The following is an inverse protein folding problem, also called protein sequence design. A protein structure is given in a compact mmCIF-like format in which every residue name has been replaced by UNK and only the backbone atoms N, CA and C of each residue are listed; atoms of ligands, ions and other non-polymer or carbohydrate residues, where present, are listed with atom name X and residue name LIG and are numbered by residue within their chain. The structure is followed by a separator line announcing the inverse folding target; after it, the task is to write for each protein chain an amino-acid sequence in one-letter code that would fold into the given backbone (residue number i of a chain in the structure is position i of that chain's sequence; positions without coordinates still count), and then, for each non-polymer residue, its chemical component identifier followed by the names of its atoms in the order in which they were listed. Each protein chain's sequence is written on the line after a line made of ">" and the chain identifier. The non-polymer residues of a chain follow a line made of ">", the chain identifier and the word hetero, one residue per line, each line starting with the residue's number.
data_IF_204729727798
#
_entry.id   IF_204729727798
#
_cell.length_a   1.000
_cell.length_b   1.000
_cell.length_c   1.000
_cell.angle_alpha   90.00
_cell.angle_beta   90.00
_cell.angle_gamma   90.00
#
_symmetry.space_group_name_H-M   'P 1'
#
loop_
_entity.id
_entity.type
_entity.pdbx_description
1 polymer ?
#
# COMPACT_ATOMS: atom_id res chain seq x y z
N UNK A 1 13.36 -7.89 -17.98
CA UNK A 1 12.22 -8.35 -17.97
C UNK A 1 11.30 -7.43 -18.37
N UNK A 2 10.09 -7.52 -18.76
CA UNK A 2 8.50 -6.91 -18.96
C UNK A 2 7.79 -7.47 -18.26
N UNK A 3 6.48 -6.88 -18.06
CA UNK A 3 5.55 -6.86 -16.67
C UNK A 3 4.80 -8.36 -17.69
N UNK A 4 4.16 -8.76 -17.10
CA UNK A 4 2.87 -9.65 -17.48
C UNK A 4 1.77 -9.21 -17.94
N UNK A 5 1.24 -9.54 -18.55
CA UNK A 5 -0.12 -9.02 -19.51
C UNK A 5 -1.02 -9.19 -18.87
N UNK A 6 -1.00 -10.60 -17.56
CA UNK A 6 -2.03 -10.59 -16.64
C UNK A 6 -1.39 -11.17 -14.95
N UNK A 7 -1.90 -11.38 -14.00
CA UNK A 7 -1.86 -11.98 -12.81
C UNK A 7 -2.73 -12.19 -12.43
N UNK A 8 -2.15 -13.46 -10.96
CA UNK A 8 -3.15 -13.54 -10.47
C UNK A 8 -4.06 -12.57 -9.71
N UNK A 9 -5.72 -13.02 -9.99
CA UNK A 9 -6.39 -11.61 -8.91
C UNK A 9 -6.64 -11.83 -7.61
N UNK A 10 -6.08 -13.24 -7.58
CA UNK A 10 -6.52 -13.44 -5.83
C UNK A 10 -5.38 -14.48 -5.39
N UNK A 11 -4.65 -14.15 -4.25
CA UNK A 11 -3.36 -14.71 -3.97
C UNK A 11 -3.34 -15.07 -2.02
N UNK A 12 -2.55 -15.87 -1.71
CA UNK A 12 -2.50 -16.25 -0.11
C UNK A 12 -2.52 -14.96 0.33
N UNK A 13 -3.33 -14.70 1.98
CA UNK A 13 -3.49 -13.69 2.59
C UNK A 13 -2.18 -13.83 3.44
N UNK A 14 -1.75 -14.80 3.80
CA UNK A 14 -0.66 -15.39 4.06
C UNK A 14 0.53 -15.20 4.24
N UNK A 15 1.54 -14.19 4.46
CA UNK A 15 2.71 -13.69 3.69
C UNK A 15 3.82 -14.84 3.42
N UNK A 16 3.71 -15.53 4.85
CA UNK A 16 4.56 -16.98 4.80
C UNK A 16 4.43 -18.14 2.88
N UNK A 17 2.71 -18.11 3.00
CA UNK A 17 2.67 -18.86 1.59
C UNK A 17 2.41 -18.17 0.45
N UNK A 18 2.66 -16.64 0.52
CA UNK A 18 2.48 -15.59 -0.39
C UNK A 18 3.71 -15.72 -1.07
N UNK A 19 4.84 -15.75 0.04
CA UNK A 19 6.54 -15.45 -0.46
C UNK A 19 6.76 -16.37 -0.99
N UNK A 20 6.24 -18.15 -0.50
CA UNK A 20 6.92 -19.04 -0.88
C UNK A 20 6.59 -19.46 -2.94
N UNK A 21 5.33 -18.75 -3.36
CA UNK A 21 5.31 -18.37 -4.32
C UNK A 21 6.68 -17.93 -5.05
N UNK A 22 7.38 -17.10 -4.98
CA UNK A 22 9.20 -17.23 -5.58
C UNK A 22 9.09 -16.00 -6.71
N UNK A 23 9.13 -14.45 -6.03
CA UNK A 23 8.94 -13.25 -6.27
C UNK A 23 10.73 -13.00 -6.29
N UNK A 24 11.32 -12.92 -7.21
CA UNK A 24 12.95 -12.36 -7.25
C UNK A 24 13.26 -11.28 -7.40
N UNK A 25 14.05 -10.23 -6.85
CA UNK A 25 14.40 -9.00 -6.95
C UNK A 25 15.28 -8.67 -8.54
N UNK A 26 14.67 -8.03 -9.10
CA UNK A 26 15.48 -7.86 -10.39
C UNK A 26 15.45 -6.19 -10.23
N UNK A 27 17.07 -5.43 -10.91
CA UNK A 27 16.66 -4.84 -10.78
C UNK A 27 16.10 -3.86 -12.33
N UNK A 28 15.27 -2.59 -11.99
CA UNK A 28 14.51 -2.07 -12.88
C UNK A 28 14.40 -0.78 -12.61
N UNK A 29 14.67 0.22 -13.61
CA UNK A 29 14.81 1.55 -13.37
C UNK A 29 13.63 2.28 -13.02
N UNK A 30 13.68 3.58 -12.15
CA UNK A 30 12.70 4.28 -11.98
C UNK A 30 11.51 4.50 -13.35
N UNK A 31 12.36 4.88 -14.56
CA UNK A 31 12.15 5.62 -15.54
C UNK A 31 11.07 4.35 -16.35
N UNK A 32 11.45 2.94 -16.31
CA UNK A 32 10.69 1.81 -17.24
C UNK A 32 9.69 1.66 -16.04
N UNK A 33 9.24 2.10 -14.61
CA UNK A 33 8.25 1.76 -14.04
C UNK A 33 7.41 2.73 -13.84
N UNK A 34 7.96 4.29 -14.05
CA UNK A 34 6.98 5.56 -14.43
C UNK A 34 6.70 5.27 -15.70
N UNK A 35 7.09 4.46 -16.77
CA UNK A 35 6.61 4.97 -18.48
C UNK A 35 5.53 4.02 -18.42
N UNK A 36 5.26 2.42 -17.13
CA UNK A 36 4.63 1.78 -17.37
C UNK A 36 2.61 2.31 -16.81
N UNK A 37 2.59 3.15 -16.30
CA UNK A 37 1.83 3.64 -16.23
C UNK A 37 1.39 4.80 -16.37
N UNK A 38 0.19 5.32 -16.95
CA UNK A 38 0.03 6.78 -17.14
C UNK A 38 -1.54 6.78 -16.54
N UNK A 39 -1.47 7.81 -15.25
CA UNK A 39 -2.72 7.96 -15.07
C UNK A 39 -3.83 8.53 -15.62
N UNK A 40 -5.12 7.81 -15.88
CA UNK A 40 -6.14 8.41 -16.72
C UNK A 40 -6.74 10.14 -15.32
N UNK A 41 -7.48 10.21 -16.37
CA UNK A 41 -8.65 11.52 -15.33
C UNK A 41 -9.51 10.77 -13.75
N UNK A 42 -9.63 10.24 -13.72
CA UNK A 42 -9.75 9.11 -12.51
C UNK A 42 -8.61 9.11 -11.32
N UNK A 43 -7.22 8.44 -12.08
CA UNK A 43 -6.02 8.67 -11.22
C UNK A 43 -5.89 9.90 -10.90
N UNK A 44 -5.66 11.32 -12.11
CA UNK A 44 -5.61 12.20 -11.43
C UNK A 44 -6.20 13.11 -10.94
N UNK A 45 -7.54 12.75 -10.33
CA UNK A 45 -8.66 12.73 -9.53
C UNK A 45 -8.14 11.92 -8.17
N UNK A 46 -7.66 11.05 -7.76
CA UNK A 46 -7.32 10.79 -6.43
C UNK A 46 -5.89 11.44 -6.08
N UNK A 47 -5.06 11.37 -7.34
CA UNK A 47 -3.47 12.00 -6.86
C UNK A 47 -3.77 13.52 -6.32
N UNK A 48 -4.58 14.09 -7.03
CA UNK A 48 -5.57 15.25 -6.31
C UNK A 48 -5.90 15.27 -5.43
N UNK A 49 -7.07 14.61 -4.56
CA UNK A 49 -7.28 14.74 -3.81
C UNK A 49 -6.28 14.13 -2.84
N UNK A 50 -5.62 12.95 -2.72
CA UNK A 50 -4.94 12.05 -2.07
C UNK A 50 -3.65 13.45 -1.10
N UNK A 51 -2.92 14.38 -2.69
CA UNK A 51 -2.28 15.40 -2.00
C UNK A 51 -2.71 16.16 -1.48
N UNK A 52 -3.90 16.67 -1.20
CA UNK A 52 -4.58 17.85 -0.41
C UNK A 52 -4.82 17.44 0.92
N UNK A 53 -5.18 16.21 1.09
CA UNK A 53 -5.55 15.67 2.34
C UNK A 53 -4.22 15.19 3.22
N UNK A 54 -3.55 14.02 2.74
CA UNK A 54 -2.43 13.43 3.16
C UNK A 54 -1.20 14.42 3.75
N UNK A 55 -0.54 14.53 4.80
CA UNK A 55 0.63 15.00 5.09
C UNK A 55 1.74 14.79 4.08
N UNK A 56 2.59 15.89 4.03
CA UNK A 56 3.64 15.95 2.92
C UNK A 56 4.19 14.63 2.50
N UNK A 57 5.17 14.27 4.13
CA UNK A 57 6.04 13.16 3.78
C UNK A 57 5.06 11.54 3.50
N UNK A 58 3.56 11.56 4.29
CA UNK A 58 3.08 10.52 4.08
C UNK A 58 2.57 10.12 2.62
N UNK A 59 2.30 11.33 1.90
CA UNK A 59 1.83 11.61 0.29
C UNK A 59 3.36 11.15 -0.33
N UNK A 60 4.61 11.11 0.19
CA UNK A 60 5.61 10.85 -0.65
C UNK A 60 5.78 9.33 -0.06
N UNK A 61 5.29 8.62 0.87
CA UNK A 61 5.01 7.65 1.17
C UNK A 61 4.25 6.35 0.31
N UNK A 62 3.11 7.14 0.28
CA UNK A 62 1.96 6.55 -0.55
C UNK A 62 2.60 6.37 -2.14
N UNK A 63 3.46 7.65 -2.87
CA UNK A 63 3.99 7.36 -3.84
C UNK A 63 4.56 6.47 -4.23
N UNK A 64 5.59 6.16 -3.13
CA UNK A 64 7.27 5.01 -3.13
C UNK A 64 5.98 3.58 -3.05
N UNK A 65 4.99 3.26 -1.97
CA UNK A 65 4.30 2.09 -2.35
C UNK A 65 3.94 1.89 -3.26
N UNK A 66 3.37 2.95 -3.92
CA UNK A 66 2.74 2.57 -5.80
C UNK A 66 4.11 2.23 -6.24
N UNK A 67 5.51 2.47 -6.20
CA UNK A 67 6.47 2.36 -6.96
C UNK A 67 6.72 1.32 -6.68
N UNK A 68 7.33 0.76 -5.50
CA UNK A 68 7.43 -0.50 -4.67
C UNK A 68 6.34 -2.13 -5.18
N UNK A 69 5.21 -1.28 -5.50
CA UNK A 69 4.14 -2.30 -5.74
C UNK A 69 4.61 -3.04 -7.24
N UNK A 70 4.77 -1.42 -8.00
CA UNK A 70 4.92 -1.65 -9.56
C UNK A 70 6.35 -2.46 -9.91
N UNK A 71 7.16 -2.33 -9.37
CA UNK A 71 8.68 -3.05 -8.81
C UNK A 71 8.44 -4.64 -8.83
N UNK A 72 7.56 -4.87 -7.68
CA UNK A 72 7.03 -6.32 -7.40
C UNK A 72 6.30 -7.00 -8.25
N UNK A 73 5.37 -6.07 -9.30
CA UNK A 73 4.66 -6.89 -9.74
C UNK A 73 5.81 -7.27 -11.54
N UNK A 74 6.40 -6.49 -11.50
CA UNK A 74 7.84 -6.60 -12.36
C UNK A 74 8.67 -8.05 -11.99
N UNK A 75 8.67 -7.85 -11.08
CA UNK A 75 9.51 -8.99 -10.41
C UNK A 75 9.11 -10.37 -9.79
N UNK A 76 7.99 -10.48 -10.59
CA UNK A 76 7.40 -11.97 -10.25
C UNK A 76 6.21 -12.08 -9.24
N UNK A 77 5.37 -11.18 -9.43
CA UNK A 77 4.08 -11.23 -8.82
C UNK A 77 3.34 -12.31 -9.16
N UNK A 78 2.67 -13.22 -8.48
CA UNK A 78 2.01 -14.28 -9.13
C UNK A 78 1.10 -14.46 -10.09
N UNK A 79 0.89 -15.09 -11.22
CA UNK A 79 0.27 -14.81 -12.36
C UNK A 79 0.93 -16.51 -13.51
N UNK A 80 -0.79 -16.80 -14.02
CA UNK A 80 -1.14 -17.93 -14.40
C UNK A 80 -1.03 -19.78 -13.42
N UNK A 81 -1.77 -18.88 -12.54
CA UNK A 81 -1.87 -20.05 -11.73
C UNK A 81 -2.89 -20.96 -11.59
N UNK A 82 -2.78 -22.38 -11.58
CA UNK A 82 -4.16 -23.02 -12.18
C UNK A 82 -5.23 -23.34 -11.70
N UNK A 83 -6.30 -22.81 -11.55
CA UNK A 83 -7.76 -22.40 -11.16
C UNK A 83 -7.89 -21.20 -10.56
N UNK A 84 -6.87 -20.04 -10.43
CA UNK A 84 -7.03 -18.62 -10.05
C UNK A 84 -7.48 -17.87 -11.26
N UNK A 85 -8.51 -17.27 -10.95
CA UNK A 85 -8.76 -16.14 -11.73
C UNK A 85 -7.65 -14.95 -12.50
N UNK A 86 -7.50 -14.82 -13.41
CA UNK A 86 -6.56 -13.42 -13.82
C UNK A 86 -7.01 -12.21 -14.03
N UNK A 87 -6.25 -11.32 -13.59
CA UNK A 87 -6.66 -9.58 -13.93
C UNK A 87 -5.18 -9.21 -14.58
N UNK A 88 -5.67 -8.33 -16.08
CA UNK A 88 -4.86 -7.59 -16.74
C UNK A 88 -3.96 -6.78 -15.38
N UNK A 89 -2.30 -6.37 -16.36
CA UNK A 89 -1.79 -5.70 -16.18
C UNK A 89 -2.42 -4.16 -15.52
N UNK A 90 -3.32 -3.61 -16.76
CA UNK A 90 -3.63 -1.95 -16.52
C UNK A 90 -4.96 -1.86 -15.40
N UNK A 91 -5.41 -2.75 -15.41
CA UNK A 91 -6.61 -3.32 -14.30
C UNK A 91 -5.92 -2.94 -12.83
N UNK A 92 -5.64 -4.36 -12.86
CA UNK A 92 -4.06 -4.25 -11.29
C UNK A 92 -3.68 -2.89 -10.51
N UNK A 93 -2.60 -2.65 -11.71
CA UNK A 93 -2.31 -1.28 -11.50
C UNK A 93 -3.04 0.05 -11.18
N UNK A 94 -4.04 -0.47 -11.97
CA UNK A 94 -5.25 0.85 -11.87
C UNK A 94 -5.88 1.17 -10.65
N UNK A 95 -5.95 -0.08 -10.39
CA UNK A 95 -6.86 -0.06 -8.92
C UNK A 95 -5.75 -0.05 -7.41
N UNK A 96 -4.80 -0.42 -7.60
CA UNK A 96 -3.68 -0.52 -6.94
C UNK A 96 -3.20 0.66 -6.68
N UNK A 97 -2.78 1.74 -7.97
CA UNK A 97 -2.68 3.18 -7.57
C UNK A 97 -3.70 3.88 -6.87
N UNK A 98 -4.74 3.54 -7.15
CA UNK A 98 -6.14 4.20 -6.38
C UNK A 98 -5.73 3.74 -4.92
N UNK A 99 -5.76 2.77 -4.57
CA UNK A 99 -5.53 2.38 -2.96
C UNK A 99 -3.94 2.31 -2.57
N UNK A 100 -3.18 2.71 -3.21
CA UNK A 100 -2.00 3.16 -2.70
C UNK A 100 -1.66 4.79 -2.94
N UNK A 101 -1.82 5.48 -3.34
CA UNK A 101 -2.17 6.77 -2.98
C UNK A 101 -3.50 7.52 -2.03
N UNK A 102 -4.59 6.30 -1.77
CA UNK A 102 -5.47 6.48 -0.29
C UNK A 102 -5.38 6.23 0.44
N UNK A 103 -4.54 5.22 0.88
CA UNK A 103 -4.35 4.22 1.90
C UNK A 103 -4.54 5.52 2.97
N UNK A 104 -4.13 6.30 2.88
CA UNK A 104 -3.14 6.88 4.22
C UNK A 104 -4.24 8.55 3.99
N UNK A 105 -5.62 8.33 3.64
CA UNK A 105 -6.13 9.84 3.89
C UNK A 105 -6.28 9.95 4.90
N UNK A 106 -7.02 8.93 5.78
CA UNK A 106 -7.36 9.50 7.16
C UNK A 106 -6.55 9.82 8.44
N UNK A 107 -4.86 10.01 7.94
CA UNK A 107 -3.93 10.60 8.81
C UNK A 107 -3.92 12.28 8.72
N UNK A 108 -4.99 12.52 8.00
CA UNK A 108 -5.02 14.05 7.91
C UNK A 108 -5.22 14.67 9.10
N UNK A 109 -5.12 16.08 9.29
CA UNK A 109 -5.16 16.62 10.32
C UNK A 109 -6.55 18.11 10.07
N UNK A 110 -6.36 17.62 8.27
CA UNK A 110 -7.73 18.56 7.82
C UNK A 110 -9.14 18.60 8.53
N UNK A 111 -9.40 20.01 8.76
CA UNK A 111 -11.13 19.91 9.09
C UNK A 111 -11.89 19.19 8.55
N UNK A 112 -11.89 18.98 7.56
CA UNK A 112 -12.96 18.27 6.72
C UNK A 112 -12.75 16.35 7.07
N UNK A 113 -11.47 16.05 6.67
CA UNK A 113 -11.11 14.96 7.55
C UNK A 113 -11.79 14.45 8.58
N UNK A 114 -11.44 15.41 9.86
CA UNK A 114 -11.53 15.48 11.17
C UNK A 114 -13.10 15.27 11.68
N UNK A 115 -13.87 16.30 10.59
CA UNK A 115 -15.31 16.26 10.78
C UNK A 115 -16.24 15.38 10.57
N UNK A 116 -15.29 13.97 9.14
CA UNK A 116 -16.35 13.35 8.81
C UNK A 116 -16.70 12.00 10.09
N UNK A 117 -18.06 12.11 10.21
CA UNK A 117 -18.48 10.79 11.08
C UNK A 117 -17.48 9.36 10.98
N UNK A 118 -17.39 9.21 10.11
CA UNK A 118 -16.21 7.88 9.92
C UNK A 118 -14.86 8.29 11.04
N UNK A 119 -14.42 9.54 11.13
CA UNK A 119 -13.48 9.70 11.87
C UNK A 119 -13.35 9.18 13.34
N UNK A 120 -14.53 8.51 13.81
CA UNK A 120 -14.48 7.77 15.35
C UNK A 120 -14.18 6.60 15.15
N UNK A 121 -13.68 6.09 13.70
CA UNK A 121 -13.27 4.58 13.50
C UNK A 121 -12.02 4.63 13.22
N UNK A 122 -11.27 3.46 13.44
CA UNK A 122 -9.99 3.25 13.03
C UNK A 122 -9.92 4.04 11.17
N UNK A 123 -7.96 4.89 10.78
CA UNK A 123 -7.90 5.80 10.06
C UNK A 123 -8.25 4.73 8.59
N UNK A 124 -7.47 3.21 8.82
CA UNK A 124 -8.28 2.04 7.39
C UNK A 124 -9.70 1.91 7.08
N UNK A 125 -10.36 2.50 7.85
CA UNK A 125 -11.78 2.39 7.57
C UNK A 125 -12.19 3.54 7.51
N UNK A 126 -11.99 4.80 7.79
CA UNK A 126 -12.28 6.01 7.45
C UNK A 126 -11.76 6.41 6.15
N UNK A 127 -10.54 6.29 5.59
CA UNK A 127 -9.82 5.95 4.49
C UNK A 127 -10.41 5.08 3.21
N UNK A 128 -10.98 4.03 3.38
CA UNK A 128 -11.55 3.36 2.72
C UNK A 128 -12.92 3.85 2.51
N UNK A 129 -13.51 4.37 3.43
CA UNK A 129 -15.32 5.11 3.58
C UNK A 129 -14.80 6.24 2.12
N UNK A 130 -13.83 7.44 2.74
CA UNK A 130 -13.40 8.45 2.21
C UNK A 130 -13.38 8.28 0.70
N UNK A 131 -12.06 7.13 0.29
CA UNK A 131 -11.87 6.63 -0.68
C UNK A 131 -13.01 6.48 -2.17
N UNK A 132 -14.12 5.90 -1.03
CA UNK A 132 -15.54 4.87 -1.95
C UNK A 132 -16.17 6.02 -2.37
N UNK A 133 -16.45 6.73 -1.37
CA UNK A 133 -17.17 8.41 -1.95
C UNK A 133 -16.57 9.13 -2.84
N UNK A 134 -14.99 9.51 -3.06
CA UNK A 134 -14.17 10.06 -3.85
C UNK A 134 -14.45 9.24 -5.19
N UNK A 135 -14.40 8.15 -5.05
CA UNK A 135 -14.19 7.36 -6.58
C UNK A 135 -15.37 6.60 -6.81
N UNK A 136 -16.52 6.96 -6.21
CA UNK A 136 -18.14 6.67 -6.65
C UNK A 136 -18.67 8.05 -7.74
N UNK A 137 -17.69 9.38 -7.45
CA UNK A 137 -17.74 10.05 -8.12
C UNK A 137 -16.80 10.98 -9.29
N UNK A 138 -15.80 10.26 -8.95
CA UNK A 138 -14.68 10.83 -10.10
C UNK A 138 -14.02 9.32 -10.80
N UNK A 139 -14.49 8.29 -10.42
CA UNK A 139 -14.59 7.22 -11.66
C UNK A 139 -15.68 6.63 -12.04
N UNK A 140 -16.90 7.23 -12.56
CA UNK A 140 -18.13 6.39 -12.99
C UNK A 140 -17.79 5.06 -14.14
N UNK A 141 -16.75 4.98 -14.33
CA UNK A 141 -16.85 3.99 -15.31
C UNK A 141 -16.40 2.64 -14.49
N UNK A 142 -16.15 2.73 -13.27
CA UNK A 142 -15.97 1.46 -12.25
C UNK A 142 -16.55 0.88 -12.25
N UNK A 143 -16.77 -0.58 -12.18
CA UNK A 143 -17.90 -1.41 -11.64
C UNK A 143 -17.60 -1.36 -10.00
N UNK A 144 -18.92 -1.55 -9.21
CA UNK A 144 -18.73 -1.89 -7.98
C UNK A 144 -18.05 -2.79 -7.64
N UNK A 145 -17.34 -4.18 -7.77
CA UNK A 145 -16.12 -4.91 -7.69
C UNK A 145 -15.30 -3.88 -7.91
N UNK A 146 -14.45 -2.63 -8.65
CA UNK A 146 -13.46 -2.36 -8.81
C UNK A 146 -13.58 -1.59 -7.51
N UNK A 147 -14.55 -0.76 -7.32
CA UNK A 147 -14.31 0.36 -5.96
C UNK A 147 -14.68 -0.63 -4.80
N UNK A 148 -14.99 -1.55 -4.50
CA UNK A 148 -15.37 -2.14 -3.72
C UNK A 148 -13.84 -2.92 -3.52
N UNK A 149 -13.07 -3.26 -4.24
CA UNK A 149 -12.05 -4.16 -4.14
C UNK A 149 -10.96 -2.82 -3.80
N UNK A 150 -10.78 -1.77 -4.24
CA UNK A 150 -9.95 -0.96 -3.20
C UNK A 150 -10.21 -0.55 -2.10
N UNK A 151 -11.54 -0.39 -2.02
CA UNK A 151 -11.44 0.41 -0.56
C UNK A 151 -11.59 -0.94 0.84
N UNK A 152 -11.72 -2.10 0.51
CA UNK A 152 -11.61 -3.50 0.68
C UNK A 152 -9.99 -3.47 0.91
N UNK A 153 -9.40 -3.23 -0.14
CA UNK A 153 -7.75 -3.24 0.04
C UNK A 153 -7.20 -2.36 0.76
N UNK A 154 -7.62 -1.09 1.16
CA UNK A 154 -7.25 0.48 1.76
C UNK A 154 -7.71 -0.89 3.48
N UNK A 155 -8.93 -1.09 3.32
CA UNK A 155 -9.75 -1.44 5.42
C UNK A 155 -8.73 -2.16 5.29
N UNK A 156 -8.25 -3.23 4.76
CA UNK A 156 -7.51 -4.28 5.12
C UNK A 156 -5.90 -3.83 5.45
N UNK A 157 -5.22 -2.87 4.64
CA UNK A 157 -3.70 -2.83 4.49
C UNK A 157 -2.72 -3.10 5.95
N UNK A 158 -3.55 -2.79 6.85
CA UNK A 158 -2.86 -2.68 8.21
C UNK A 158 -2.42 -4.31 8.87
N UNK A 159 -3.53 -5.42 7.91
CA UNK A 159 -4.06 -6.09 8.97
C UNK A 159 -3.20 -7.49 7.98
N UNK A 160 -2.91 -8.48 9.07
CA UNK A 160 -2.03 -9.73 8.64
C UNK A 160 -2.84 -11.24 8.83
N UNK A 161 -2.99 -11.63 8.16
CA UNK A 161 -4.06 -13.20 8.16
C UNK A 161 -2.84 -14.16 8.42
N UNK A 162 -4.02 -15.41 9.14
CA UNK A 162 -3.00 -16.39 9.59
C UNK A 162 -3.39 -17.93 8.46
N UNK A 163 -4.54 -16.93 7.24
CA UNK A 163 -4.88 -17.89 5.71
C UNK A 163 -6.01 -16.97 4.79
N UNK A 164 -6.24 -17.80 4.20
CA UNK A 164 -7.19 -17.24 3.15
C UNK A 164 -7.09 -16.56 2.06
N UNK A 165 -7.34 -16.05 1.36
CA UNK A 165 -6.71 -15.60 -0.30
C UNK A 165 -7.79 -14.15 -0.22
N UNK A 166 -7.03 -13.09 -0.71
CA UNK A 166 -6.70 -11.84 -0.77
C UNK A 166 -6.90 -11.26 -1.88
N UNK A 167 -7.45 -10.24 -1.98
CA UNK A 167 -7.26 -9.81 -3.91
C UNK A 167 -5.58 -9.54 -4.02
N UNK A 168 -5.18 -9.28 -5.38
CA UNK A 168 -3.84 -8.90 -5.90
C UNK A 168 -3.68 -7.18 -5.27
N UNK A 169 -4.63 -6.59 -5.56
CA UNK A 169 -4.55 -5.27 -5.01
C UNK A 169 -4.36 -4.93 -3.82
N UNK A 170 -4.96 -6.00 -2.68
CA UNK A 170 -4.86 -5.63 -1.69
C UNK A 170 -3.61 -6.60 -0.52
N UNK A 171 -3.29 -7.47 -1.42
CA UNK A 171 -1.74 -7.77 -1.05
C UNK A 171 -0.54 -6.99 -1.50
N UNK A 172 -0.38 -6.60 -2.54
CA UNK A 172 0.26 -5.71 -2.98
C UNK A 172 0.38 -4.35 -2.34
N UNK A 173 -0.39 -3.73 -2.06
CA UNK A 173 -0.92 -3.17 -0.88
C UNK A 173 -0.29 -3.38 0.36
N UNK A 174 -0.61 -3.69 0.95
CA UNK A 174 -0.12 -3.88 2.69
C UNK A 174 1.57 -4.49 2.43
N UNK A 175 1.69 -4.96 1.16
CA UNK A 175 3.07 -5.52 1.79
C UNK A 175 4.17 -4.24 1.14
N UNK A 176 4.06 -3.70 0.36
CA UNK A 176 4.64 -2.43 0.05
C UNK A 176 4.47 -1.06 0.87
N UNK A 177 3.48 -1.12 1.69
CA UNK A 177 3.30 -0.47 2.99
C UNK A 177 4.25 -0.87 3.66
N UNK A 178 4.42 -2.21 4.11
CA UNK A 178 5.11 -2.88 5.07
C UNK A 178 6.65 -2.47 4.93
N UNK A 179 7.15 -2.88 3.77
CA UNK A 179 8.33 -2.55 2.85
C UNK A 179 8.78 -1.07 3.23
N UNK A 180 7.81 0.32 2.47
CA UNK A 180 7.83 0.98 3.06
C UNK A 180 8.29 1.97 4.12
N UNK A 181 6.99 1.19 5.45
CA UNK A 181 7.53 1.88 7.02
C UNK A 181 8.76 1.33 7.89
N UNK A 182 8.89 -0.11 7.17
CA UNK A 182 9.99 -1.14 8.37
C UNK A 182 11.15 -1.48 7.09
N UNK A 183 11.10 -1.67 5.96
CA UNK A 183 12.25 -1.83 5.55
C UNK A 183 12.56 -3.22 5.06
N UNK A 184 13.69 -3.34 4.60
CA UNK A 184 14.38 -4.97 4.09
C UNK A 184 14.46 -5.99 5.93
N UNK A 185 13.97 -5.11 6.70
CA UNK A 185 14.34 -6.44 7.67
C UNK A 185 12.67 -6.17 8.59
N UNK A 186 11.71 -6.25 7.98
CA UNK A 186 10.29 -6.40 8.43
C UNK A 186 10.06 -7.19 9.73
N UNK A 187 10.64 -8.64 9.13
CA UNK A 187 10.14 -9.50 9.77
C UNK A 187 11.81 -10.21 10.01
N UNK A 188 12.40 -9.38 10.60
CA UNK A 188 13.66 -10.26 11.00
C UNK A 188 14.98 -10.01 9.54
N UNK A 189 16.17 -9.90 9.98
CA UNK A 189 17.12 -9.87 8.87
C UNK A 189 17.20 -10.22 7.48
N UNK A 190 17.15 -9.32 6.38
CA UNK A 190 17.27 -9.84 5.29
C UNK A 190 15.32 -10.80 4.91
N UNK A 191 14.52 -10.14 5.88
CA UNK A 191 13.12 -10.98 5.47
C UNK A 191 12.52 -10.66 4.16
N UNK A 192 12.64 -9.29 3.78
CA UNK A 192 12.33 -8.85 2.60
C UNK A 192 12.88 -8.34 1.03
N UNK A 193 14.54 -8.90 1.55
CA UNK A 193 15.46 -8.50 0.16
C UNK A 193 15.20 -9.29 -1.19
N UNK A 194 14.31 -10.30 -1.28
CA UNK A 194 13.44 -10.61 -2.40
C UNK A 194 12.43 -9.70 -2.86
N UNK A 195 12.01 -8.67 -2.27
CA UNK A 195 10.77 -8.19 -3.08
C UNK A 195 11.78 -7.03 -3.84
N UNK A 196 12.04 -6.32 -3.53
CA UNK A 196 12.64 -5.19 -4.79
C UNK A 196 14.19 -5.02 -4.46
N UNK A 197 14.88 -4.74 -5.74
CA UNK A 197 15.95 -4.85 -5.66
C UNK A 197 16.67 -3.07 -5.32
N UNK A 198 18.07 -3.08 -4.39
CA UNK A 198 17.88 -2.00 -3.86
C UNK A 198 18.53 -0.98 -4.81
N UNK A 199 19.01 -1.22 -5.98
CA UNK A 199 19.25 -0.21 -7.07
C UNK A 199 17.98 1.00 -7.44
N UNK A 200 16.77 -0.42 -7.66
CA UNK A 200 15.54 0.20 -7.80
C UNK A 200 14.83 1.45 -6.41
N UNK A 201 15.33 0.78 -5.61
CA UNK A 201 14.51 1.51 -4.18
C UNK A 201 15.51 2.80 -4.19
N UNK A 202 16.97 2.88 -4.48
CA UNK A 202 17.82 4.21 -4.05
C UNK A 202 17.08 5.17 -5.08
N UNK A 203 16.39 4.68 -6.26
CA UNK A 203 15.92 5.51 -7.60
C UNK A 203 14.55 6.08 -7.29
N UNK A 204 13.80 4.87 -6.44
CA UNK A 204 12.25 5.61 -6.17
C UNK A 204 12.69 6.48 -5.50
N UNK A 205 13.14 6.36 -4.51
CA UNK A 205 13.32 7.25 -3.13
C UNK A 205 13.94 8.83 -3.39
N UNK A 206 15.54 8.53 -4.88
CA UNK A 206 15.45 9.77 -4.92
C UNK A 206 14.30 10.67 -5.91
N UNK A 207 13.38 10.29 -5.67
CA UNK A 207 12.57 10.79 -6.97
C UNK A 207 11.10 11.48 -5.31
N UNK A 208 10.79 10.01 -4.74
CA UNK A 208 10.16 10.24 -3.56
C UNK A 208 10.58 10.21 -2.01
N UNK A 209 11.60 11.26 -1.73
CA UNK A 209 12.41 11.71 -0.30
C UNK A 209 11.91 10.88 0.77
N UNK A 210 12.21 9.79 1.77
CA UNK A 210 11.69 9.15 2.54
C UNK A 210 11.54 10.20 3.62
N UNK A 211 12.57 11.48 3.95
CA UNK A 211 12.23 12.68 5.11
C UNK A 211 12.33 11.72 6.52
N UNK A 212 11.28 12.52 7.39
CA UNK A 212 11.56 11.94 8.66
C UNK A 212 9.89 10.70 8.97
N UNK A 213 9.75 10.17 7.79
CA UNK A 213 8.46 9.04 7.93
C UNK A 213 8.30 8.41 8.63
N UNK A 214 9.32 7.84 9.84
CA UNK A 214 9.09 6.84 10.90
C UNK A 214 8.52 7.62 12.24
N UNK A 215 9.18 8.90 11.98
CA UNK A 215 8.95 9.61 13.34
C UNK A 215 7.27 10.18 13.25
N UNK A 216 7.33 10.88 11.83
CA UNK A 216 5.40 11.31 11.58
C UNK A 216 4.41 10.45 11.60
N UNK A 217 4.90 8.87 11.28
CA UNK A 217 4.13 7.82 11.72
C UNK A 217 3.59 7.74 13.33
N UNK A 218 5.18 7.90 13.96
CA UNK A 218 5.29 7.09 15.22
C UNK A 218 4.06 8.60 15.98
N UNK A 219 4.32 9.49 15.56
CA UNK A 219 3.51 10.73 16.39
C UNK A 219 1.75 10.51 15.67
N UNK A 220 1.72 10.02 14.57
CA UNK A 220 0.25 9.95 14.20
C UNK A 220 -0.22 8.88 15.01
N UNK A 221 0.32 7.70 14.96
CA UNK A 221 -0.15 6.97 15.63
C UNK A 221 -0.45 6.84 17.20
N UNK A 222 0.92 7.31 17.86
CA UNK A 222 0.20 7.94 19.44
C UNK A 222 -1.22 8.88 19.36
N UNK A 223 -1.21 9.37 18.84
CA UNK A 223 -2.51 10.22 18.61
C UNK A 223 -4.21 9.37 17.64
N UNK A 224 -3.59 8.03 17.53
CA UNK A 224 -4.49 7.30 16.76
C UNK A 224 -5.28 6.05 18.08
N UNK A 225 -3.75 5.78 18.47
CA UNK A 225 -3.82 5.17 19.54
C UNK A 225 -4.87 5.49 21.19
N UNK A 226 -4.55 6.50 21.31
CA UNK A 226 -4.87 7.86 22.57
C UNK A 226 -6.36 7.83 22.22
N UNK A 227 -6.73 8.21 21.15
CA UNK A 227 -7.86 8.81 20.53
C UNK A 227 -8.67 7.44 20.23
N UNK A 228 -8.33 6.25 19.95
CA UNK A 228 -9.23 4.94 19.16
C UNK A 228 -8.67 4.09 19.95
N UNK A 229 -8.31 3.82 21.01
CA UNK A 229 -7.72 2.70 21.64
C UNK A 229 -7.85 1.14 21.05
N UNK A 230 -9.19 1.02 20.62
CA UNK A 230 -9.86 0.15 19.51
C UNK A 230 -9.56 0.17 18.27
N UNK A 231 -8.94 0.74 17.72
CA UNK A 231 -8.42 0.42 16.55
C UNK A 231 -7.59 -0.56 15.78
N UNK A 232 -7.76 -0.90 14.45
CA UNK A 232 -7.72 -1.92 13.96
C UNK A 232 -5.79 -2.29 14.33
N UNK A 233 -5.15 -1.47 14.10
CA UNK A 233 -3.51 -1.29 14.36
C UNK A 233 -3.10 -1.67 15.72
N UNK A 234 -4.03 -1.24 16.75
CA UNK A 234 -4.19 -0.89 17.92
C UNK A 234 -3.98 -3.16 18.37
N UNK A 235 -4.81 -4.25 17.46
CA UNK A 235 -4.11 -5.12 17.26
C UNK A 235 -2.63 -5.58 16.98
N UNK A 236 -2.27 -5.02 16.66
CA UNK A 236 -0.48 -5.51 16.24
C UNK A 236 -0.12 -6.22 16.96
N UNK A 237 0.77 -7.47 16.71
CA UNK A 237 1.47 -8.39 17.50
C UNK A 237 2.17 -7.93 18.64
N UNK A 238 2.20 -7.49 19.78
CA UNK A 238 2.74 -7.15 20.86
C UNK A 238 1.69 -5.70 21.10
N UNK A 239 0.88 -5.34 20.55
CA UNK A 239 -0.01 -3.89 20.31
C UNK A 239 0.73 -3.02 20.20
N UNK A 240 0.18 -1.65 20.30
CA UNK A 240 1.12 -0.43 19.93
C UNK A 240 2.51 -0.40 20.22
N UNK A 241 3.10 -0.55 21.20
CA UNK A 241 4.40 -1.33 21.95
C UNK A 241 5.28 -1.62 20.75
N UNK A 242 4.48 -3.21 20.35
CA UNK A 242 4.85 -3.98 19.44
C UNK A 242 5.18 -3.29 17.99
N UNK A 243 4.05 -2.52 17.39
CA UNK A 243 4.40 -1.64 16.56
C UNK A 243 5.60 -0.84 16.39
N UNK A 244 5.34 0.22 17.40
CA UNK A 244 6.57 0.46 17.50
C UNK A 244 8.01 0.64 17.51
N UNK A 245 8.40 -0.77 17.89
CA UNK A 245 9.16 -1.97 17.71
C UNK A 245 9.79 -1.91 16.62
N UNK A 246 9.19 -2.43 15.84
CA UNK A 246 9.31 -2.62 14.18
C UNK A 246 9.39 -1.27 13.27
N UNK A 247 8.88 -0.48 13.78
CA UNK A 247 9.16 1.61 12.86
C UNK A 247 10.42 1.94 13.57
N UNK A 248 10.80 1.50 14.72
CA UNK A 248 12.41 1.83 15.11
C UNK A 248 13.38 1.34 14.47
N UNK A 249 13.51 0.01 13.83
CA UNK A 249 13.96 -0.53 12.50
C UNK A 249 14.69 0.28 11.69
N UNK A 250 16.12 0.71 11.80
CA UNK A 250 16.63 1.81 10.47
C UNK A 250 15.75 1.14 9.12
N UNK A 251 14.94 2.12 8.52
CA UNK A 251 14.40 2.04 7.48
C UNK A 251 15.41 1.95 5.88
N UNK A 252 15.75 0.78 5.86
CA UNK A 252 16.01 0.53 3.80
C UNK A 252 17.76 1.52 4.21
N UNK A 253 18.73 0.94 4.94
CA UNK A 253 20.32 1.46 3.97
C UNK A 253 21.22 0.30 4.47
N UNK A 254 21.76 -0.02 3.41
CA UNK A 254 22.70 -0.77 3.69
C UNK A 254 23.93 0.44 4.11
#
# INVERSE_FOLDING_TARGET
>A
MVFSSTYDAFVPSNYTQFFSLGIQPHYVPFNTLNASFIPDLAQQASFTYAKRFTPPTVFLHCLRVFYFGLAMLYNGFPSQTPGVAQISFNELSSRFYHAAVLHDIAWSSDPIVTADPAHGMTFEMQGAFMSYAHLHLTAPAYTAEQVGDIAESITLHTSTWAGGNSSATQILLAIAVDFDAVGYDAFGPGSLDFLVNRTTVAEIEAQFPRGDLAAEIIQIMEKQFEEKPNSLLSHFPGGPEGFYEVLRVPPIVD
#
